data_IF_203897285034
#
_entry.id   IF_203897285034
#
_cell.length_a   1.000
_cell.length_b   1.000
_cell.length_c   1.000
_cell.angle_alpha   90.00
_cell.angle_beta   90.00
_cell.angle_gamma   90.00
#
_symmetry.space_group_name_H-M   'P 1'
#
loop_
_entity.id
_entity.type
_entity.pdbx_description
1 polymer ?
#
# COMPACT_ATOMS: atom_id res chain seq x y z
N UNK A 1 -16.10 -7.09 17.98
CA UNK A 1 -15.55 -6.75 16.76
C UNK A 1 -14.42 -6.42 16.99
N UNK A 2 -13.09 -6.31 17.89
CA UNK A 2 -11.60 -5.73 18.05
C UNK A 2 -11.25 -6.97 18.31
N UNK A 3 -12.32 -8.08 18.45
CA UNK A 3 -11.57 -9.86 18.57
C UNK A 3 -11.50 -10.23 17.14
N UNK A 4 -12.24 -9.61 16.17
CA UNK A 4 -12.02 -10.08 14.93
C UNK A 4 -11.13 -9.78 14.50
N UNK A 5 -10.94 -8.25 14.44
CA UNK A 5 -9.83 -7.68 14.11
C UNK A 5 -8.77 -7.89 14.22
N UNK A 6 -8.26 -8.06 15.73
CA UNK A 6 -6.99 -8.90 16.18
C UNK A 6 -6.83 -10.05 15.47
N UNK A 7 -7.86 -11.22 15.32
CA UNK A 7 -7.29 -12.21 14.82
C UNK A 7 -6.88 -12.00 12.89
N UNK A 8 -7.78 -11.11 12.39
CA UNK A 8 -7.59 -10.92 11.03
C UNK A 8 -5.82 -10.25 10.94
N UNK A 9 -5.38 -9.40 11.98
CA UNK A 9 -3.85 -8.73 12.59
C UNK A 9 -3.03 -9.95 12.83
N UNK A 10 -3.43 -11.11 13.66
CA UNK A 10 -2.42 -12.37 14.08
C UNK A 10 -2.29 -13.24 12.42
N UNK A 11 -3.48 -13.28 11.83
CA UNK A 11 -3.26 -14.02 10.12
C UNK A 11 -2.62 -13.20 9.41
N UNK A 12 -2.70 -12.29 9.12
CA UNK A 12 -1.65 -11.06 8.65
C UNK A 12 -0.56 -11.69 8.65
N UNK A 13 0.16 -11.38 10.25
CA UNK A 13 1.30 -11.37 10.39
C UNK A 13 1.80 -12.93 10.44
N UNK A 14 1.15 -13.96 10.47
CA UNK A 14 1.70 -14.99 10.42
C UNK A 14 1.78 -15.39 8.91
N UNK A 15 1.31 -14.99 7.60
CA UNK A 15 1.26 -15.04 6.24
C UNK A 15 2.92 -14.54 6.22
N UNK A 16 2.97 -13.17 6.54
CA UNK A 16 4.39 -12.52 6.44
C UNK A 16 5.50 -13.81 7.02
N UNK A 17 5.28 -13.87 8.12
CA UNK A 17 6.19 -15.48 8.50
C UNK A 17 6.21 -16.53 7.63
N UNK A 18 5.32 -16.88 7.21
CA UNK A 18 5.12 -17.72 6.29
C UNK A 18 5.66 -17.81 5.24
N UNK A 19 5.84 -16.04 4.43
CA UNK A 19 6.85 -15.45 3.07
C UNK A 19 8.22 -15.84 3.23
N UNK A 20 8.27 -15.23 4.69
CA UNK A 20 10.08 -15.39 4.82
C UNK A 20 10.85 -17.02 5.88
N UNK A 21 9.84 -17.67 5.99
CA UNK A 21 10.73 -18.54 6.24
C UNK A 21 10.49 -20.58 5.33
N UNK A 22 8.81 -20.16 5.10
CA UNK A 22 7.88 -21.58 4.21
C UNK A 22 7.43 -20.98 3.16
N UNK A 23 7.84 -20.10 2.31
CA UNK A 23 6.91 -19.26 0.90
C UNK A 23 6.12 -20.67 0.42
N UNK A 24 6.73 -21.79 0.15
CA UNK A 24 5.85 -23.30 -0.04
C UNK A 24 4.56 -22.91 0.83
N UNK A 25 3.84 -22.44 2.17
CA UNK A 25 2.91 -22.26 2.90
C UNK A 25 2.51 -21.19 2.09
N UNK A 26 2.75 -19.97 2.08
CA UNK A 26 2.51 -18.77 1.62
C UNK A 26 0.94 -18.81 0.44
N UNK A 27 -0.08 -18.24 1.04
CA UNK A 27 -1.17 -18.60 0.51
C UNK A 27 -1.67 -16.65 -0.29
N UNK A 28 -1.23 -16.35 -1.53
CA UNK A 28 -1.22 -14.72 -2.05
C UNK A 28 -3.51 -14.40 -1.63
N UNK A 29 -3.82 -15.71 -2.17
CA UNK A 29 -5.03 -14.97 -2.34
C UNK A 29 -5.61 -14.61 -0.81
N UNK A 30 -4.94 -15.64 0.06
CA UNK A 30 -5.57 -15.61 1.60
C UNK A 30 -5.21 -14.44 2.08
N UNK A 31 -4.03 -14.31 2.01
CA UNK A 31 -3.42 -12.80 2.07
C UNK A 31 -3.88 -11.66 1.87
N UNK A 32 -4.24 -11.70 0.58
CA UNK A 32 -5.49 -10.75 -0.04
C UNK A 32 -6.33 -9.79 0.80
N UNK A 33 -7.17 -11.57 0.74
CA UNK A 33 -8.27 -11.13 1.40
C UNK A 33 -8.20 -10.96 3.29
N UNK A 34 -7.08 -11.23 3.75
CA UNK A 34 -6.89 -10.94 5.27
C UNK A 34 -6.33 -9.06 5.21
N UNK A 35 -5.57 -8.93 4.03
CA UNK A 35 -5.78 -7.46 4.32
C UNK A 35 -6.65 -6.60 3.83
N UNK A 36 -7.31 -6.80 3.07
CA UNK A 36 -8.74 -6.25 2.49
C UNK A 36 -9.77 -6.11 3.86
N UNK A 37 -9.72 -7.69 4.72
CA UNK A 37 -10.86 -7.31 5.62
C UNK A 37 -10.13 -6.63 6.62
N UNK A 38 -8.93 -6.18 7.10
CA UNK A 38 -8.44 -5.31 7.72
C UNK A 38 -8.80 -3.83 7.79
N UNK A 39 -8.36 -4.02 6.04
CA UNK A 39 -8.96 -2.65 5.58
C UNK A 39 -10.01 -1.87 5.56
N UNK A 40 -10.74 -2.22 5.33
CA UNK A 40 -12.29 -2.53 5.35
C UNK A 40 -12.86 -2.04 7.03
N UNK A 41 -12.13 -2.41 8.08
CA UNK A 41 -13.05 -1.79 9.38
C UNK A 41 -11.96 -1.12 9.80
N UNK A 42 -10.75 -0.50 8.74
CA UNK A 42 -10.70 0.91 9.50
C UNK A 42 -11.62 2.31 9.72
N UNK A 43 -12.89 2.32 8.68
CA UNK A 43 -13.66 3.16 8.73
C UNK A 43 -14.67 3.03 9.93
N UNK A 44 -14.25 2.16 10.22
CA UNK A 44 -15.63 1.52 11.25
C UNK A 44 -14.93 1.61 12.75
N UNK A 45 -13.52 1.38 12.70
CA UNK A 45 -12.71 2.08 13.74
C UNK A 45 -12.61 3.29 14.09
N UNK A 46 -12.76 4.51 13.05
CA UNK A 46 -12.57 5.52 13.08
C UNK A 46 -14.02 6.32 14.05
N UNK A 47 -15.27 5.20 14.30
CA UNK A 47 -16.21 6.13 15.01
C UNK A 47 -16.17 4.93 16.24
N UNK A 48 -15.14 4.97 16.54
CA UNK A 48 -14.83 3.32 18.38
C UNK A 48 -13.41 3.98 18.53
N UNK A 49 -13.16 5.05 18.65
CA UNK A 49 -11.95 5.42 19.50
C UNK A 49 -11.20 4.79 20.34
N UNK A 50 -11.73 4.50 21.54
CA UNK A 50 -10.89 3.51 22.46
C UNK A 50 -10.47 1.82 21.40
N UNK A 51 -10.97 1.39 20.64
CA UNK A 51 -10.83 0.19 19.97
C UNK A 51 -9.96 0.56 19.17
N UNK A 52 -10.28 1.80 17.96
CA UNK A 52 -8.55 2.26 17.58
C UNK A 52 -7.46 2.28 17.83
N UNK A 53 -7.33 2.90 18.98
CA UNK A 53 -6.25 2.95 20.20
C UNK A 53 -6.17 1.51 20.56
N UNK A 54 -6.73 0.66 20.93
CA UNK A 54 -6.80 -1.19 21.26
C UNK A 54 -5.48 -1.52 19.74
N UNK A 55 -6.42 -1.24 19.07
CA UNK A 55 -6.09 -1.79 17.98
C UNK A 55 -4.53 -1.38 16.97
N UNK A 56 -4.72 -0.10 16.98
CA UNK A 56 -3.25 0.58 16.87
C UNK A 56 -1.87 -0.40 17.90
N UNK A 57 -2.08 -0.20 19.28
CA UNK A 57 -1.56 -0.88 20.31
C UNK A 57 -0.84 -2.47 20.02
N UNK A 58 -1.95 -3.19 19.62
CA UNK A 58 -1.98 -4.49 18.86
C UNK A 58 -1.35 -4.44 17.35
N UNK A 59 -1.32 -3.70 16.81
CA UNK A 59 -0.52 -3.46 15.57
C UNK A 59 0.76 -2.77 15.89
N UNK A 60 1.45 -2.35 16.65
CA UNK A 60 2.65 -1.80 17.37
C UNK A 60 3.42 -3.19 17.92
N UNK A 61 3.09 -4.05 19.01
CA UNK A 61 3.22 -5.11 19.29
C UNK A 61 3.70 -6.09 18.38
N UNK A 62 2.76 -6.17 17.59
CA UNK A 62 3.40 -7.14 16.16
C UNK A 62 4.32 -6.66 15.33
N UNK A 63 4.02 -5.54 14.86
CA UNK A 63 5.36 -4.76 14.05
C UNK A 63 6.87 -4.93 14.76
N UNK A 64 6.63 -4.46 15.73
CA UNK A 64 8.62 -5.20 16.89
C UNK A 64 8.61 -6.20 17.07
N UNK A 65 7.89 -7.37 16.83
CA UNK A 65 8.24 -8.64 16.81
C UNK A 65 9.08 -9.09 15.84
N UNK A 66 9.20 -8.40 14.96
CA UNK A 66 10.43 -8.40 13.73
C UNK A 66 10.81 -7.37 13.04
N UNK A 67 12.00 -7.45 12.59
CA UNK A 67 12.24 -6.18 11.72
C UNK A 67 11.62 -5.68 10.42
N UNK A 68 10.78 -4.38 9.93
CA UNK A 68 10.19 -4.04 8.74
C UNK A 68 11.19 -4.28 7.48
N UNK A 69 12.38 -4.76 7.34
CA UNK A 69 13.51 -5.03 6.04
C UNK A 69 13.62 -6.34 6.15
N UNK A 70 13.11 -7.42 7.29
CA UNK A 70 13.09 -8.63 6.91
C UNK A 70 12.39 -9.61 5.49
N UNK A 71 12.01 -8.97 5.00
CA UNK A 71 11.17 -9.06 3.79
C UNK A 71 10.46 -7.72 2.82
N UNK A 72 10.25 -7.78 1.50
CA UNK A 72 9.81 -6.80 1.21
C UNK A 72 8.20 -6.81 0.89
N UNK A 73 7.84 -8.49 1.29
CA UNK A 73 6.59 -8.02 1.36
C UNK A 73 6.16 -7.56 3.22
N UNK A 74 6.54 -7.78 4.08
CA UNK A 74 6.81 -7.02 5.48
C UNK A 74 6.47 -5.94 5.17
N UNK A 75 7.79 -5.25 4.92
CA UNK A 75 7.93 -3.54 4.54
C UNK A 75 6.59 -3.04 3.67
N UNK A 76 6.08 -3.61 2.55
CA UNK A 76 5.23 -2.93 1.90
C UNK A 76 4.12 -3.30 2.65
N UNK A 77 3.97 -4.15 3.13
CA UNK A 77 2.42 -4.53 3.79
C UNK A 77 2.31 -3.92 5.00
N UNK A 78 3.43 -3.62 5.63
CA UNK A 78 3.18 -2.44 7.21
C UNK A 78 3.48 -1.06 6.98
N UNK A 79 4.36 -0.71 6.32
CA UNK A 79 4.17 0.97 5.51
C UNK A 79 2.76 1.11 5.04
N UNK A 80 2.65 0.66 4.30
CA UNK A 80 1.31 0.45 3.17
C UNK A 80 0.16 0.68 4.75
N UNK A 81 -0.32 -0.23 5.24
CA UNK A 81 -1.31 -0.82 5.53
C UNK A 81 -1.64 0.58 7.34
N UNK A 82 -0.42 0.71 7.85
CA UNK A 82 -0.74 1.28 8.76
C UNK A 82 -0.79 2.85 8.90
N UNK A 83 -0.29 3.48 7.63
CA UNK A 83 -0.27 5.29 6.93
C UNK A 83 -1.65 4.97 6.51
N UNK A 84 -2.39 3.84 5.79
CA UNK A 84 -3.64 3.85 5.94
C UNK A 84 -4.88 4.15 7.11
N UNK A 85 -4.07 3.09 7.86
CA UNK A 85 -4.77 3.10 9.69
C UNK A 85 -4.57 4.60 10.17
N UNK A 86 -3.57 5.33 10.02
CA UNK A 86 -3.51 6.27 10.51
C UNK A 86 -4.71 7.76 9.82
N UNK A 87 -4.68 7.50 8.67
CA UNK A 87 -5.31 8.34 7.83
C UNK A 87 -6.91 8.35 7.78
N UNK A 88 -7.40 6.67 7.98
CA UNK A 88 -8.80 6.71 7.95
C UNK A 88 -9.22 6.41 9.41
N UNK A 89 -8.66 6.00 10.12
CA UNK A 89 -9.12 5.74 11.59
C UNK A 89 -8.53 6.77 13.10
N UNK A 90 -7.24 7.55 12.76
CA UNK A 90 -6.95 8.05 13.55
C UNK A 90 -7.58 9.68 13.54
N UNK A 91 -8.76 10.21 14.10
CA UNK A 91 -8.85 11.36 13.98
C UNK A 91 -8.59 12.77 14.63
N UNK A 92 -8.22 12.00 16.00
CA UNK A 92 -7.80 12.79 16.49
C UNK A 92 -6.20 12.97 17.66
N UNK A 93 -5.22 12.07 17.08
CA UNK A 93 -3.67 12.04 17.24
C UNK A 93 -3.48 10.75 18.09
N UNK A 94 -4.08 10.22 18.76
CA UNK A 94 -4.35 9.24 19.68
C UNK A 94 -4.27 7.53 19.05
N UNK A 95 -4.19 6.91 18.33
CA UNK A 95 -4.16 5.37 17.58
C UNK A 95 -2.76 6.38 16.46
N UNK A 96 -1.91 6.32 17.02
CA UNK A 96 -0.41 6.71 15.83
C UNK A 96 0.52 5.91 16.47
N UNK A 97 0.66 5.10 17.39
CA UNK A 97 1.50 4.78 17.54
C UNK A 97 2.56 3.86 17.27
N UNK A 98 1.62 3.03 16.60
CA UNK A 98 2.03 2.08 15.00
C UNK A 98 2.87 2.75 14.27
N UNK A 99 2.17 3.81 13.41
CA UNK A 99 2.36 4.60 12.79
C UNK A 99 3.69 5.47 12.70
N UNK A 100 3.62 6.35 13.63
CA UNK A 100 4.59 6.73 14.10
C UNK A 100 5.93 6.03 14.84
N UNK A 101 6.28 4.64 14.60
CA UNK A 101 7.55 3.77 14.84
C UNK A 101 7.38 3.66 13.50
N UNK A 102 6.29 2.79 12.25
CA UNK A 102 6.99 2.87 11.39
C UNK A 102 7.97 4.40 10.17
N UNK A 103 7.29 4.82 10.73
CA UNK A 103 7.91 6.86 9.95
C UNK A 103 9.22 7.06 10.43
N UNK A 104 9.48 6.96 12.09
CA UNK A 104 10.72 7.20 12.47
C UNK A 104 11.74 5.69 11.55
N UNK A 105 11.33 5.04 11.35
CA UNK A 105 12.32 3.85 10.68
C UNK A 105 12.65 3.96 9.32
N UNK A 106 11.20 4.96 8.64
CA UNK A 106 11.77 5.24 7.76
C UNK A 106 12.90 6.80 6.96
N UNK A 107 13.84 6.62 5.43
CA UNK A 107 14.62 8.05 5.36
C UNK A 107 13.44 8.86 5.14
N UNK A 108 12.49 8.78 4.32
CA UNK A 108 11.84 9.67 3.72
C UNK A 108 10.50 9.34 4.74
N UNK A 109 10.22 11.18 5.84
CA UNK A 109 8.94 11.41 6.29
C UNK A 109 7.75 11.69 5.98
N UNK A 110 7.67 11.99 4.83
CA UNK A 110 6.58 12.14 4.11
C UNK A 110 5.76 11.15 3.21
N UNK A 111 4.58 10.59 3.49
CA UNK A 111 4.39 9.40 3.15
C UNK A 111 3.99 9.52 1.93
N UNK A 112 3.59 10.20 0.70
CA UNK A 112 3.53 10.16 -0.36
C UNK A 112 4.99 10.12 -1.25
N UNK A 113 5.80 11.03 -0.70
CA UNK A 113 7.10 10.69 -0.80
C UNK A 113 8.04 9.83 -0.51
N UNK A 114 7.70 9.14 0.32
CA UNK A 114 8.14 7.46 0.98
C UNK A 114 7.61 6.58 0.19
N UNK A 115 6.59 6.65 -0.19
CA UNK A 115 5.53 5.77 -1.38
C UNK A 115 6.65 5.65 -2.76
N UNK A 116 6.24 7.23 -3.26
CA UNK A 116 6.80 6.95 -4.56
C UNK A 116 8.03 6.81 -4.68
N UNK A 117 9.36 7.17 -3.67
CA UNK A 117 10.46 7.21 -3.89
C UNK A 117 11.35 5.99 -3.49
N UNK A 118 10.69 5.17 -2.11
CA UNK A 118 11.19 4.05 -1.65
C UNK A 118 10.05 2.61 -2.11
N UNK A 119 8.90 2.73 -1.72
CA UNK A 119 7.88 1.95 -2.03
C UNK A 119 7.38 1.17 -3.24
N UNK A 120 7.50 2.26 -4.24
CA UNK A 120 7.20 1.81 -6.06
C UNK A 120 8.18 1.45 -6.47
N UNK A 121 9.77 1.60 -6.36
CA UNK A 121 11.01 1.08 -6.59
C UNK A 121 10.93 -0.42 -6.09
N UNK A 122 10.41 -0.61 -5.05
CA UNK A 122 10.76 -1.76 -4.26
C UNK A 122 10.10 -3.23 -4.74
N UNK A 123 8.92 -2.66 -5.45
CA UNK A 123 8.27 -3.17 -6.31
C UNK A 123 8.73 -3.58 -7.77
N UNK A 124 9.65 -3.15 -8.64
CA UNK A 124 10.47 -3.40 -9.81
C UNK A 124 11.95 -3.65 -9.16
N UNK A 125 12.35 -3.70 -8.45
CA UNK A 125 13.56 -4.43 -8.18
C UNK A 125 13.82 -5.97 -8.36
N UNK A 126 14.95 -6.74 -8.87
CA UNK A 126 14.87 -7.79 -9.22
C UNK A 126 15.08 -8.68 -8.18
N UNK A 127 13.73 -10.20 -8.26
CA UNK A 127 13.96 -10.46 -7.32
C UNK A 127 12.66 -10.34 -6.62
N UNK A 128 12.42 -8.79 -6.49
CA UNK A 128 11.15 -8.52 -5.57
C UNK A 128 10.03 -9.04 -5.70
N UNK A 129 9.37 -9.17 -4.28
CA UNK A 129 7.94 -9.82 -3.89
C UNK A 129 7.83 -11.89 -4.48
N UNK A 130 9.59 -12.29 -4.44
CA UNK A 130 9.55 -13.60 -5.26
C UNK A 130 9.43 -14.01 -6.21
N UNK A 131 9.14 -12.34 -7.89
CA UNK A 131 8.61 -11.92 -8.60
C UNK A 131 7.17 -12.71 -8.96
N UNK A 132 6.28 -12.37 -7.79
CA UNK A 132 4.72 -12.55 -7.62
C UNK A 132 4.50 -11.43 -8.71
N UNK A 133 3.68 -11.73 -9.59
CA UNK A 133 3.24 -10.32 -10.46
C UNK A 133 2.01 -9.63 -9.30
N UNK A 134 1.05 -10.39 -9.02
CA UNK A 134 -0.05 -10.40 -8.31
C UNK A 134 0.01 -9.76 -7.07
N UNK A 135 1.32 -9.62 -6.26
CA UNK A 135 1.30 -8.86 -5.17
C UNK A 135 2.21 -7.46 -5.80
N UNK A 136 2.95 -7.80 -6.47
CA UNK A 136 3.02 -6.05 -7.10
C UNK A 136 2.33 -5.46 -7.68
N UNK A 137 1.09 -5.89 -8.15
CA UNK A 137 -0.08 -5.26 -8.66
C UNK A 137 -0.79 -4.46 -7.71
N UNK A 138 -1.03 -5.60 -6.31
CA UNK A 138 -1.66 -5.28 -5.66
C UNK A 138 -1.07 -4.59 -5.17
N UNK A 139 -0.08 -4.45 -4.26
CA UNK A 139 0.58 -3.15 -3.79
C UNK A 139 0.40 -1.52 -4.41
N UNK A 140 1.13 -2.09 -5.77
CA UNK A 140 1.00 -0.79 -7.04
C UNK A 140 0.00 -0.03 -6.71
N UNK A 141 -1.58 -1.15 -7.12
CA UNK A 141 -2.70 -0.53 -6.46
C UNK A 141 -3.01 0.09 -5.02
N UNK A 142 -2.46 -0.05 -3.91
CA UNK A 142 -2.64 0.04 -2.46
C UNK A 142 -2.36 1.58 -2.47
N UNK A 143 -1.01 1.31 -3.15
CA UNK A 143 0.04 2.81 -3.31
C UNK A 143 -0.58 3.99 -3.89
N UNK A 144 -1.35 3.50 -4.99
CA UNK A 144 -2.45 4.36 -6.25
C UNK A 144 -3.20 4.61 -5.34
N UNK A 145 -4.12 4.15 -4.72
CA UNK A 145 -5.43 4.72 -4.05
C UNK A 145 -4.85 4.89 -2.47
N UNK A 146 -3.95 4.85 -1.93
CA UNK A 146 -3.43 5.91 -0.92
C UNK A 146 -2.84 7.34 -1.69
N UNK A 147 -2.41 7.69 -2.09
CA UNK A 147 -2.17 8.59 -2.88
C UNK A 147 -3.21 10.09 -3.72
N UNK A 148 -3.44 9.10 -4.51
CA UNK A 148 -4.74 9.78 -4.87
C UNK A 148 -6.12 10.10 -3.50
N UNK A 149 -6.26 9.07 -2.50
CA UNK A 149 -7.27 9.36 -1.24
C UNK A 149 -6.56 10.97 -0.80
N UNK A 150 -5.57 10.85 -0.49
CA UNK A 150 -4.51 11.07 0.97
C UNK A 150 -3.94 11.83 0.35
N UNK A 151 -2.86 12.02 -0.77
CA UNK A 151 -2.15 13.17 -0.59
C UNK A 151 -2.00 13.91 -1.95
N UNK A 152 -2.39 13.54 -3.43
CA UNK A 152 -2.70 14.93 -4.29
C UNK A 152 -3.32 13.62 -5.72
N UNK A 153 -4.50 14.73 -6.00
CA UNK A 153 -5.27 14.63 -7.40
C UNK A 153 -4.43 14.15 -8.55
N UNK A 154 -5.08 13.27 -9.26
CA UNK A 154 -4.33 12.60 -10.83
C UNK A 154 -3.84 13.83 -11.93
N UNK A 155 -3.13 13.99 -12.37
CA UNK A 155 -2.92 15.11 -13.54
C UNK A 155 -3.79 14.44 -14.72
N UNK A 156 -4.67 14.91 -15.33
CA UNK A 156 -5.38 14.41 -15.99
C UNK A 156 -5.13 14.67 -17.52
N UNK A 157 -4.08 15.96 -17.66
CA UNK A 157 -3.46 16.44 -18.39
C UNK A 157 -2.29 16.42 -19.25
N UNK A 158 -1.75 15.08 -18.33
CA UNK A 158 -0.77 15.16 -18.96
C UNK A 158 -0.45 14.25 -20.31
N UNK A 159 0.58 14.91 -21.33
CA UNK A 159 0.99 14.57 -22.52
C UNK A 159 1.75 13.44 -22.64
N UNK A 160 2.25 12.94 -23.42
CA UNK A 160 3.24 11.50 -23.93
C UNK A 160 4.74 12.05 -23.76
N UNK A 161 5.36 13.34 -24.02
CA UNK A 161 6.79 13.56 -23.71
C UNK A 161 6.70 14.10 -21.89
N UNK A 162 5.64 14.98 -21.40
CA UNK A 162 6.35 14.78 -19.75
C UNK A 162 5.95 13.29 -19.33
N UNK A 163 5.00 12.34 -19.97
CA UNK A 163 4.91 10.67 -19.18
C UNK A 163 6.57 10.54 -19.47
N UNK A 164 7.05 10.25 -20.94
CA UNK A 164 8.27 9.74 -21.15
C UNK A 164 9.47 10.48 -20.21
N UNK A 165 9.71 11.29 -19.55
CA UNK A 165 10.21 12.22 -18.92
C UNK A 165 10.50 11.82 -17.66
N UNK A 166 9.64 11.03 -17.15
CA UNK A 166 8.98 10.10 -15.68
C UNK A 166 10.26 9.17 -15.49
N UNK A 167 10.80 8.83 -14.34
CA UNK A 167 11.13 7.63 -14.45
C UNK A 167 10.58 6.48 -14.39
N UNK A 168 11.04 5.61 -14.60
CA UNK A 168 10.33 4.09 -14.90
C UNK A 168 9.09 3.87 -13.69
N UNK A 169 9.57 3.97 -12.62
CA UNK A 169 8.53 3.41 -11.62
C UNK A 169 7.57 4.51 -11.17
N UNK A 170 7.77 5.64 -11.94
CA UNK A 170 6.76 7.05 -11.55
C UNK A 170 5.99 7.09 -12.39
N UNK A 171 6.48 6.39 -14.10
CA UNK A 171 5.34 5.49 -15.06
C UNK A 171 4.15 5.15 -14.50
N UNK A 172 5.17 3.88 -13.78
CA UNK A 172 3.84 2.53 -13.92
C UNK A 172 2.99 3.20 -12.53
N UNK A 173 3.28 3.49 -11.40
CA UNK A 173 2.35 4.21 -10.83
C UNK A 173 1.69 5.07 -11.06
N UNK A 174 1.99 6.46 -12.16
CA UNK A 174 1.07 7.16 -12.52
C UNK A 174 -0.18 6.90 -13.49
N UNK A 175 0.33 5.52 -14.61
CA UNK A 175 -0.80 4.89 -15.09
C UNK A 175 -1.83 4.26 -14.06
N UNK A 176 -0.92 3.42 -13.16
CA UNK A 176 -1.86 2.97 -12.06
C UNK A 176 -2.99 3.65 -11.54
N UNK A 177 -2.05 4.96 -10.93
CA UNK A 177 -2.89 6.33 -10.48
C UNK A 177 -4.47 6.64 -11.30
N UNK A 178 -4.29 6.69 -12.68
CA UNK A 178 -5.00 7.26 -13.74
C UNK A 178 -5.85 6.30 -13.89
N UNK A 179 -5.39 5.02 -13.91
CA UNK A 179 -6.75 3.39 -13.76
C UNK A 179 -7.76 3.89 -12.94
N UNK A 180 -7.22 4.12 -12.12
CA UNK A 180 -7.86 3.76 -10.83
C UNK A 180 -9.08 4.99 -10.46
N UNK A 181 -8.51 6.05 -10.92
CA UNK A 181 -9.45 7.61 -10.73
C UNK A 181 -10.16 7.32 -11.97
N UNK A 182 -9.79 6.93 -13.40
CA UNK A 182 -10.78 7.53 -14.39
C UNK A 182 -11.39 6.19 -14.99
N UNK A 183 -11.08 5.37 -14.76
CA UNK A 183 -11.39 3.84 -15.41
C UNK A 183 -10.59 2.69 -15.94
N UNK A 184 -11.14 1.84 -16.30
CA UNK A 184 -10.38 0.84 -17.33
C UNK A 184 -9.73 0.80 -18.71
N UNK A 185 -10.76 1.68 -19.45
CA UNK A 185 -11.32 2.23 -20.50
C UNK A 185 -10.36 3.27 -21.51
N UNK A 186 -9.29 3.76 -20.41
CA UNK A 186 -8.60 4.45 -20.83
C UNK A 186 -8.06 4.02 -22.23
N UNK A 187 -7.30 2.90 -22.58
CA UNK A 187 -6.70 2.70 -24.01
C UNK A 187 -7.33 2.60 -25.43
N UNK A 188 -9.24 2.51 -25.02
CA UNK A 188 -9.66 2.89 -25.70
C UNK A 188 -10.60 4.51 -25.83
N UNK A 189 -10.09 5.46 -25.14
CA UNK A 189 -10.54 6.70 -25.34
C UNK A 189 -9.37 7.93 -25.63
N UNK A 190 -9.86 8.34 -27.05
CA UNK A 190 -8.71 8.97 -28.01
C UNK A 190 -8.18 10.36 -26.97
N UNK A 191 -8.71 10.39 -25.98
CA UNK A 191 -8.28 11.85 -25.70
C UNK A 191 -7.35 11.75 -24.04
N UNK A 192 -7.06 10.24 -23.95
CA UNK A 192 -6.10 10.01 -23.10
C UNK A 192 -4.75 9.77 -23.20
N UNK A 193 -3.79 9.69 -22.58
CA UNK A 193 -2.71 9.40 -22.18
C UNK A 193 -2.49 8.27 -22.78
N UNK A 194 -3.05 7.08 -22.42
CA UNK A 194 -2.98 6.07 -22.61
C UNK A 194 -3.08 5.33 -24.14
N UNK A 195 -4.27 5.70 -24.67
CA UNK A 195 -4.48 6.02 -26.35
C UNK A 195 -3.36 6.24 -27.14
N UNK A 196 -2.93 7.54 -26.56
CA UNK A 196 -1.54 8.02 -26.66
C UNK A 196 -0.43 7.15 -26.97
N UNK A 197 0.16 6.92 -25.90
CA UNK A 197 1.17 6.33 -25.87
C UNK A 197 1.13 4.67 -26.35
N UNK A 198 -0.13 3.91 -26.38
CA UNK A 198 0.23 3.12 -27.49
C UNK A 198 0.37 3.43 -29.00
N UNK A 199 0.44 4.57 -29.25
CA UNK A 199 0.71 4.86 -31.11
C UNK A 199 2.03 5.50 -31.15
N UNK A 200 2.51 5.84 -29.92
CA UNK A 200 4.17 6.38 -30.06
C UNK A 200 5.02 5.31 -30.45
N UNK A 201 4.23 3.95 -29.32
CA UNK A 201 5.36 2.79 -28.93
C UNK A 201 5.42 1.90 -30.27
#
# INVERSE_FOLDING_TARGET
MSESIKTYIQDLFRYLEDYESNYSEFKTEAFFQTYNGIFAVFQVLRKQRDKAVEVDLFFLEKIKQAPLSSSDLRQLTIQILITFFESEADTDGQSNQAYLHCRDLRSIKRDAAFFEEHLVPLLYREGSLNNNLQLNDFFLKEISRYINKFARGIRTDMNPEEFDALPEHHKLLELSRRRLELGDQLAKDRNSLEFQLQRIG
#
